data_IF_076497996860
#
_entry.id   IF_076497996860
#
_cell.length_a   1.000
_cell.length_b   1.000
_cell.length_c   1.000
_cell.angle_alpha   90.00
_cell.angle_beta   90.00
_cell.angle_gamma   90.00
#
_symmetry.space_group_name_H-M   'P 1'
#
loop_
_entity.id
_entity.type
_entity.pdbx_description
1 polymer ?
#
# COMPACT_ATOMS: atom_id res chain seq x y z
N UNK A 1 13.25 15.90 3.93
CA UNK A 1 13.23 14.63 3.28
C UNK A 1 14.16 13.50 4.52
N UNK A 2 15.05 13.86 5.55
CA UNK A 2 15.24 12.84 6.35
C UNK A 2 14.32 12.51 7.01
N UNK A 3 13.72 13.32 8.22
CA UNK A 3 12.31 13.08 8.54
C UNK A 3 11.60 11.95 7.62
N UNK A 4 10.93 12.19 7.04
CA UNK A 4 9.83 11.29 6.05
C UNK A 4 10.74 10.17 5.73
N UNK A 5 11.99 10.30 5.61
CA UNK A 5 12.71 8.79 5.17
C UNK A 5 12.66 7.87 6.48
N UNK A 6 12.70 8.85 7.75
CA UNK A 6 13.32 8.03 8.91
C UNK A 6 11.47 7.70 9.18
N UNK A 7 10.60 8.51 8.89
CA UNK A 7 9.35 7.83 9.74
C UNK A 7 8.95 6.88 8.52
N UNK A 8 9.36 6.63 7.58
CA UNK A 8 9.09 5.66 6.45
C UNK A 8 9.29 4.39 6.91
N UNK A 9 10.98 4.31 7.34
CA UNK A 9 11.77 3.13 7.72
C UNK A 9 10.93 2.99 8.58
N UNK A 10 10.58 3.56 9.81
CA UNK A 10 10.31 3.26 11.22
C UNK A 10 8.89 2.33 10.97
N UNK A 11 7.91 2.99 10.08
CA UNK A 11 6.44 2.55 9.77
C UNK A 11 6.57 1.30 9.26
N UNK A 12 7.61 1.10 7.89
CA UNK A 12 8.10 -0.76 7.53
C UNK A 12 8.77 -1.37 8.67
N UNK A 13 9.54 -1.30 9.35
CA UNK A 13 10.38 -2.38 10.42
C UNK A 13 8.74 -2.31 11.11
N UNK A 14 8.13 -1.52 11.81
CA UNK A 14 7.42 -1.68 12.76
C UNK A 14 6.09 -2.18 12.42
N UNK A 15 5.99 -2.71 11.16
CA UNK A 15 5.14 -3.22 10.42
C UNK A 15 4.88 -4.59 10.25
N UNK A 16 4.21 -5.36 11.20
CA UNK A 16 4.32 -6.66 11.18
C UNK A 16 4.24 -7.94 10.20
N UNK A 17 3.01 -7.05 9.38
CA UNK A 17 2.78 -7.90 8.10
C UNK A 17 4.20 -7.80 6.84
N UNK A 18 4.49 -6.86 6.57
CA UNK A 18 5.42 -6.64 5.76
C UNK A 18 6.67 -7.88 6.01
N UNK A 19 7.04 -7.83 7.35
CA UNK A 19 7.87 -8.64 7.25
C UNK A 19 7.16 -9.97 7.69
N UNK A 20 6.36 -10.56 7.88
CA UNK A 20 5.81 -11.83 8.03
C UNK A 20 5.72 -12.24 6.44
N UNK A 21 5.15 -11.36 5.75
CA UNK A 21 5.21 -11.68 4.06
C UNK A 21 6.55 -12.22 3.46
N UNK A 22 7.21 -10.99 4.19
CA UNK A 22 8.79 -11.02 3.39
C UNK A 22 9.25 -12.71 4.11
N UNK A 23 9.21 -12.81 4.98
CA UNK A 23 9.78 -13.84 5.87
C UNK A 23 9.12 -15.50 5.17
N UNK A 24 7.89 -15.32 5.10
CA UNK A 24 7.14 -16.45 4.49
C UNK A 24 7.09 -17.16 2.70
N UNK A 25 7.50 -15.59 2.54
CA UNK A 25 7.49 -15.86 0.70
C UNK A 25 8.66 -15.88 0.38
N UNK A 26 9.43 -15.05 0.86
CA UNK A 26 11.12 -14.90 0.24
C UNK A 26 12.09 -16.33 0.42
N UNK A 27 12.22 -16.80 1.13
CA UNK A 27 12.38 -18.10 1.68
C UNK A 27 12.21 -19.06 0.75
N UNK A 28 11.09 -19.24 0.19
CA UNK A 28 10.66 -20.13 -0.91
C UNK A 28 11.08 -20.06 -2.62
N UNK A 29 11.46 -18.70 -2.54
CA UNK A 29 12.25 -18.33 -3.83
C UNK A 29 13.68 -18.66 -3.95
N UNK A 30 14.44 -18.94 -2.56
CA UNK A 30 16.10 -19.03 -2.20
C UNK A 30 16.03 -20.26 -2.39
N UNK A 31 17.31 -20.88 -3.01
CA UNK A 31 17.67 -22.35 -2.78
C UNK A 31 19.06 -22.28 -2.34
N UNK A 32 19.55 -22.96 -1.25
CA UNK A 32 20.67 -22.91 -0.62
C UNK A 32 22.12 -23.69 -1.96
N UNK A 33 21.47 -24.62 -2.74
CA UNK A 33 22.28 -25.01 -3.32
C UNK A 33 22.60 -24.15 -4.66
N UNK A 34 22.14 -22.85 -5.06
CA UNK A 34 22.40 -21.98 -5.96
C UNK A 34 23.21 -20.94 -5.36
N UNK A 35 24.18 -21.13 -4.52
CA UNK A 35 25.25 -19.72 -3.80
C UNK A 35 23.95 -18.89 -2.62
N UNK A 36 25.19 -17.83 -2.42
CA UNK A 36 25.13 -17.25 -1.22
C UNK A 36 23.81 -16.26 -1.20
N UNK A 37 22.54 -17.17 0.02
CA UNK A 37 21.81 -16.95 -0.04
C UNK A 37 21.77 -15.39 0.65
N UNK A 38 22.63 -14.62 1.17
CA UNK A 38 22.42 -13.66 1.16
C UNK A 38 21.95 -12.39 0.17
N UNK A 39 22.84 -13.21 -1.00
CA UNK A 39 22.81 -12.68 -2.11
C UNK A 39 21.47 -12.72 -3.05
N UNK A 40 20.97 -13.87 -2.77
CA UNK A 40 19.76 -13.99 -3.29
C UNK A 40 18.28 -13.73 -2.64
N UNK A 41 18.66 -13.29 -1.73
CA UNK A 41 17.71 -12.56 -0.49
C UNK A 41 17.56 -10.95 -1.15
N UNK A 42 18.94 -10.38 -1.46
CA UNK A 42 19.09 -9.19 -1.56
C UNK A 42 18.16 -8.46 -3.43
N UNK A 43 18.52 -9.69 -4.33
CA UNK A 43 18.02 -9.33 -4.96
C UNK A 43 16.53 -9.44 -5.57
N UNK A 44 15.79 -10.66 -4.68
CA UNK A 44 14.39 -10.81 -4.28
C UNK A 44 13.87 -9.72 -3.68
N UNK A 45 14.60 -9.15 -2.76
CA UNK A 45 14.40 -8.10 -1.75
C UNK A 45 14.09 -6.34 -2.68
N UNK A 46 14.82 -6.31 -3.92
CA UNK A 46 15.33 -5.34 -4.46
C UNK A 46 13.78 -5.43 -5.85
N UNK A 47 14.10 -6.34 -6.19
CA UNK A 47 12.42 -7.07 -7.17
C UNK A 47 11.30 -6.32 -6.13
N UNK A 48 11.26 -7.10 -5.40
CA UNK A 48 9.70 -6.63 -4.50
C UNK A 48 9.70 -5.18 -4.38
N UNK A 49 10.55 -4.66 -3.55
CA UNK A 49 10.38 -3.28 -3.17
C UNK A 49 10.38 -2.29 -4.97
N UNK A 50 10.92 -2.38 -5.98
CA UNK A 50 11.08 -1.97 -7.80
C UNK A 50 9.07 -2.32 -7.99
N UNK A 51 8.58 -3.58 -7.78
CA UNK A 51 7.53 -3.70 -8.08
C UNK A 51 6.70 -3.22 -7.52
N UNK A 52 6.53 -2.93 -5.85
CA UNK A 52 5.82 -2.01 -5.24
C UNK A 52 5.85 -0.63 -5.68
N UNK A 53 6.94 0.05 -5.79
CA UNK A 53 7.27 1.55 -6.20
C UNK A 53 6.86 1.70 -7.71
N UNK A 54 7.01 0.54 -8.67
CA UNK A 54 6.12 0.94 -10.04
C UNK A 54 4.66 0.60 -10.30
N UNK A 55 4.27 -0.49 -9.02
CA UNK A 55 2.64 -0.35 -8.67
C UNK A 55 2.00 1.02 -8.39
N UNK A 56 3.00 1.39 -6.84
CA UNK A 56 2.33 2.67 -6.45
C UNK A 56 2.37 3.96 -7.73
N UNK A 57 3.22 4.27 -8.09
CA UNK A 57 3.75 5.28 -9.44
C UNK A 57 2.74 4.85 -10.33
N UNK A 58 2.78 3.81 -11.00
CA UNK A 58 0.88 3.65 -11.45
C UNK A 58 -0.10 4.13 -11.18
N UNK A 59 -0.48 3.87 -9.67
CA UNK A 59 -1.65 4.21 -9.29
C UNK A 59 -1.88 5.88 -8.96
N UNK A 60 -0.27 6.19 -8.42
CA UNK A 60 -0.24 7.47 -8.40
C UNK A 60 -0.48 8.70 -9.68
N UNK A 61 -0.10 7.88 -10.90
CA UNK A 61 -0.49 9.03 -12.23
C UNK A 61 -1.81 8.25 -12.65
N UNK A 62 -2.40 7.29 -12.48
CA UNK A 62 -3.69 7.10 -12.48
C UNK A 62 -4.80 7.94 -11.94
N UNK A 63 -4.30 8.18 -10.74
CA UNK A 63 -5.05 8.48 -10.03
C UNK A 63 -4.92 10.34 -9.95
N UNK A 64 -3.81 10.78 -10.08
CA UNK A 64 -3.95 12.28 -10.83
C UNK A 64 -4.08 12.17 -12.41
N UNK A 65 -4.23 11.63 -13.21
CA UNK A 65 -4.78 11.81 -14.44
C UNK A 65 -6.64 11.80 -13.86
N UNK A 66 -7.17 10.81 -12.90
CA UNK A 66 -8.62 10.86 -12.68
C UNK A 66 -8.81 11.56 -12.03
N UNK A 67 -7.84 12.65 -11.03
CA UNK A 67 -7.99 13.91 -10.21
C UNK A 67 -8.25 15.04 -11.16
N UNK A 68 -7.26 14.92 -11.79
CA UNK A 68 -7.18 16.40 -13.06
C UNK A 68 -8.48 16.18 -14.04
N UNK A 69 -8.80 14.93 -14.33
CA UNK A 69 -10.10 15.09 -15.49
C UNK A 69 -11.69 15.51 -14.22
N UNK A 70 -11.38 15.30 -12.61
CA UNK A 70 -12.66 15.68 -12.24
C UNK A 70 -12.98 16.77 -11.89
N UNK A 71 -11.94 17.50 -11.49
CA UNK A 71 -11.43 18.68 -11.40
C UNK A 71 -11.79 19.58 -12.37
N UNK A 72 -11.88 19.01 -13.90
CA UNK A 72 -12.38 19.99 -14.97
C UNK A 72 -14.07 20.46 -15.15
N UNK A 73 -14.58 19.43 -14.12
CA UNK A 73 -16.03 19.40 -14.18
C UNK A 73 -16.62 19.68 -12.48
N UNK A 74 -16.88 20.57 -12.31
CA UNK A 74 -17.99 20.93 -11.22
C UNK A 74 -18.58 19.91 -10.62
N UNK A 75 -19.70 19.11 -11.29
CA UNK A 75 -20.32 17.63 -11.63
C UNK A 75 -19.24 16.66 -10.81
N UNK A 76 -18.61 16.66 -11.43
CA UNK A 76 -17.35 15.53 -10.77
C UNK A 76 -17.48 15.41 -9.67
N UNK A 77 -16.34 16.59 -8.86
CA UNK A 77 -16.29 17.32 -7.88
C UNK A 77 -17.29 16.50 -6.84
N UNK A 78 -18.37 17.14 -7.14
CA UNK A 78 -19.94 17.59 -6.27
C UNK A 78 -20.02 15.31 -5.89
N UNK A 79 -19.53 14.79 -6.87
CA UNK A 79 -20.48 13.44 -6.72
C UNK A 79 -19.04 12.79 -6.37
N UNK A 80 -17.78 12.82 -6.22
CA UNK A 80 -16.84 12.45 -5.75
C UNK A 80 -17.02 12.98 -4.19
N UNK A 81 -17.30 13.75 -3.62
CA UNK A 81 -16.99 14.24 -2.04
C UNK A 81 -19.10 13.77 -1.92
N UNK A 82 -19.48 13.58 -2.34
CA UNK A 82 -20.57 12.66 -2.05
C UNK A 82 -20.85 11.20 -1.73
N UNK A 83 -19.59 10.65 -2.41
CA UNK A 83 -19.62 9.24 -2.37
C UNK A 83 -18.64 8.93 -1.06
N UNK A 84 -17.83 9.69 -1.38
CA UNK A 84 -16.68 9.66 -0.47
C UNK A 84 -17.43 9.63 1.21
N UNK A 85 -18.51 10.78 1.16
CA UNK A 85 -18.96 10.95 2.54
C UNK A 85 -19.86 9.94 2.73
N UNK A 86 -20.77 9.74 1.91
CA UNK A 86 -21.31 7.84 2.18
C UNK A 86 -20.77 6.93 2.34
N UNK A 87 -19.75 6.33 2.23
CA UNK A 87 -18.75 5.79 2.05
C UNK A 87 -18.06 5.25 3.76
N UNK A 88 -18.12 7.06 4.17
CA UNK A 88 -17.95 7.46 5.50
C UNK A 88 -18.58 7.33 6.48
N UNK A 89 -20.33 7.12 6.01
CA UNK A 89 -20.98 7.23 7.21
C UNK A 89 -21.69 5.70 7.18
N UNK A 90 -21.21 5.16 5.65
CA UNK A 90 -21.55 3.48 5.77
C UNK A 90 -20.62 2.51 6.84
N UNK A 91 -19.37 3.21 6.37
CA UNK A 91 -18.35 2.53 7.45
C UNK A 91 -18.51 2.73 8.57
N UNK A 92 -18.66 4.18 9.38
CA UNK A 92 -18.98 4.36 10.69
C UNK A 92 -20.20 3.75 11.48
N UNK A 93 -21.51 3.67 10.33
CA UNK A 93 -22.84 2.69 10.76
C UNK A 93 -22.38 1.03 10.89
N UNK A 94 -21.53 1.27 9.99
CA UNK A 94 -21.12 -0.55 9.93
C UNK A 94 -19.93 -0.70 11.32
N UNK A 95 -19.02 0.17 11.66
CA UNK A 95 -18.69 -0.10 12.70
C UNK A 95 -19.71 -0.37 14.10
N UNK A 96 -20.27 0.66 14.35
CA UNK A 96 -21.44 0.52 15.07
C UNK A 96 -21.87 -0.40 15.01
N UNK A 97 -22.54 -1.16 13.96
CA UNK A 97 -23.44 -2.06 14.31
C UNK A 97 -22.15 -3.76 14.52
N UNK A 98 -21.18 -3.32 13.99
CA UNK A 98 -20.01 -4.41 13.90
C UNK A 98 -19.32 -4.05 15.30
N UNK A 99 -19.14 -3.74 16.23
CA UNK A 99 -19.04 -2.95 17.65
C UNK A 99 -19.99 -3.22 19.23
N UNK A 100 -20.87 -3.57 18.38
CA UNK A 100 -21.97 -4.67 19.08
C UNK A 100 -21.66 -5.89 19.36
N UNK A 101 -21.00 -6.08 20.34
CA UNK A 101 -20.66 -7.34 20.93
C UNK A 101 -21.99 -7.65 21.67
N UNK A 102 -23.09 -8.60 21.32
CA UNK A 102 -23.67 -9.03 22.31
C UNK A 102 -23.16 -9.95 23.28
#
# INVERSE_FOLDING_TARGET
VGAALLSGVLTNVLNPKALLFCSVLLPQFVSPDQGPIGRQFAVLGVILVGLGLAFDVMCALAGGAVGRWMSASPRAQKIQSRVFGVALIAFGLRLTIAQRPA
#
